data_IF_103773756646
#
_entry.id   IF_103773756646
#
_cell.length_a   1.000
_cell.length_b   1.000
_cell.length_c   1.000
_cell.angle_alpha   90.00
_cell.angle_beta   90.00
_cell.angle_gamma   90.00
#
_symmetry.space_group_name_H-M   'P 1'
#
loop_
_entity.id
_entity.type
_entity.pdbx_description
1 polymer ?
#
# COMPACT_ATOMS: atom_id res chain seq x y z
N UNK A 1 14.58 -3.11 8.52
CA UNK A 1 14.23 -3.93 7.38
C UNK A 1 13.16 -3.73 8.03
N UNK A 2 11.73 -3.15 6.94
CA UNK A 2 10.57 -2.90 7.43
C UNK A 2 9.47 -3.31 6.38
N UNK A 3 8.53 -3.81 7.13
CA UNK A 3 7.09 -4.26 6.27
C UNK A 3 6.62 -3.42 5.61
N UNK A 4 5.18 -3.72 5.18
CA UNK A 4 4.21 -2.44 4.33
C UNK A 4 3.90 -2.38 5.23
N UNK A 5 3.32 -3.17 6.40
CA UNK A 5 2.62 -2.85 7.09
C UNK A 5 2.94 -1.97 8.74
N UNK A 6 4.60 -1.91 8.80
CA UNK A 6 5.45 -0.89 9.71
C UNK A 6 5.27 0.17 8.90
N UNK A 7 5.04 0.71 8.18
CA UNK A 7 4.99 1.89 7.05
C UNK A 7 3.24 2.08 7.07
N UNK A 8 2.38 1.36 6.90
CA UNK A 8 1.06 1.86 7.04
C UNK A 8 0.69 2.28 8.04
N UNK A 9 1.32 1.39 9.38
CA UNK A 9 1.17 2.36 10.70
C UNK A 9 1.89 3.13 10.96
N UNK A 10 2.81 3.69 10.59
CA UNK A 10 3.09 5.11 10.84
C UNK A 10 2.56 5.81 10.24
N UNK A 11 1.30 5.87 9.04
CA UNK A 11 0.27 6.71 8.41
C UNK A 11 -0.69 7.01 9.51
N UNK A 12 -0.80 6.12 10.99
CA UNK A 12 -1.81 6.58 11.77
C UNK A 12 -1.32 7.56 12.88
N UNK A 13 0.24 7.35 12.74
CA UNK A 13 0.60 8.50 13.50
C UNK A 13 0.79 9.76 13.33
N UNK A 14 1.06 10.06 12.08
CA UNK A 14 0.98 11.33 10.88
C UNK A 14 0.84 11.00 9.42
N UNK A 15 -0.43 11.43 8.85
CA UNK A 15 -0.80 11.64 7.98
C UNK A 15 -0.29 12.65 7.24
N UNK A 16 -0.01 12.11 6.21
CA UNK A 16 0.94 12.67 4.99
C UNK A 16 0.20 12.15 3.28
N UNK A 17 -1.08 13.04 2.90
CA UNK A 17 -1.28 12.15 1.77
C UNK A 17 -0.19 11.74 0.43
N UNK A 18 0.52 13.02 0.13
CA UNK A 18 1.73 12.72 -0.34
C UNK A 18 2.83 11.64 -0.37
N UNK A 19 3.39 11.60 1.10
CA UNK A 19 3.87 10.32 0.88
C UNK A 19 3.23 9.31 1.20
N UNK A 20 1.95 9.00 1.47
CA UNK A 20 1.32 7.94 1.21
C UNK A 20 0.98 7.42 -0.19
N UNK A 21 0.47 8.07 -1.20
CA UNK A 21 0.47 8.38 -2.44
C UNK A 21 2.25 7.38 -3.33
N UNK A 22 3.49 8.39 -2.73
CA UNK A 22 4.51 7.61 -3.06
C UNK A 22 4.91 6.48 -2.75
N UNK A 23 4.53 6.16 -1.74
CA UNK A 23 4.48 5.05 -1.16
C UNK A 23 4.26 3.78 -2.17
N UNK A 24 2.79 4.06 -2.06
CA UNK A 24 1.81 3.24 -2.87
C UNK A 24 1.85 3.27 -4.05
N UNK A 25 2.47 4.54 -4.98
CA UNK A 25 2.98 3.77 -6.75
C UNK A 25 4.61 3.01 -6.13
N UNK A 26 5.38 3.53 -5.36
CA UNK A 26 6.65 3.09 -5.32
C UNK A 26 6.79 1.59 -4.88
N UNK A 27 5.31 1.06 -4.34
CA UNK A 27 5.09 -0.21 -3.96
C UNK A 27 4.72 -1.37 -5.11
N UNK A 28 3.83 -0.39 -6.00
CA UNK A 28 2.98 -1.02 -6.64
C UNK A 28 4.08 -1.38 -8.15
N UNK A 29 5.01 -0.47 -8.51
CA UNK A 29 5.77 -0.10 -9.80
C UNK A 29 6.47 -1.84 -10.27
N UNK A 30 7.08 -3.11 -9.11
CA UNK A 30 7.59 -3.78 -9.56
C UNK A 30 6.39 -4.93 -9.48
N UNK A 31 5.57 -4.89 -9.31
CA UNK A 31 4.82 -5.90 -9.82
C UNK A 31 3.67 -5.32 -11.23
N UNK A 32 3.40 -4.28 -11.43
CA UNK A 32 2.74 -3.68 -12.45
C UNK A 32 4.21 -3.72 -13.82
N UNK A 33 5.47 -3.62 -13.55
CA UNK A 33 6.60 -4.25 -14.37
C UNK A 33 6.14 -5.61 -14.52
N UNK A 34 5.98 -6.74 -14.03
CA UNK A 34 4.82 -7.85 -14.24
C UNK A 34 3.96 -8.08 -14.92
N UNK A 35 2.69 -6.90 -15.26
CA UNK A 35 1.48 -6.99 -15.31
C UNK A 35 0.93 -7.60 -14.03
N UNK A 36 0.86 -7.30 -12.83
CA UNK A 36 0.36 -7.61 -11.41
C UNK A 36 -0.32 -6.68 -10.83
N UNK A 37 -1.64 -6.48 -10.96
CA UNK A 37 -2.55 -5.32 -9.79
C UNK A 37 -2.00 -6.65 -8.20
N UNK A 38 -1.62 -5.70 -7.44
CA UNK A 38 -1.62 -6.48 -6.04
C UNK A 38 -2.56 -5.98 -5.43
N UNK A 39 -3.66 -6.96 -4.66
CA UNK A 39 -5.42 -6.25 -4.23
C UNK A 39 -5.22 -5.71 -3.08
N UNK A 40 -4.42 -5.82 -1.95
CA UNK A 40 -3.76 -5.05 -1.50
C UNK A 40 -3.66 -3.22 -1.72
N UNK A 41 -3.33 -3.23 -2.75
CA UNK A 41 -3.21 -1.63 -3.26
C UNK A 41 -4.02 -1.23 -3.76
N UNK A 42 -4.74 -2.12 -4.37
CA UNK A 42 -5.81 -1.90 -4.20
C UNK A 42 -7.44 -1.26 -3.77
N UNK A 43 -7.00 -2.22 -2.37
CA UNK A 43 -7.91 -1.58 -1.55
C UNK A 43 -7.43 -0.55 -0.78
N UNK A 44 -6.08 0.02 -0.52
CA UNK A 44 -5.64 1.07 -0.23
C UNK A 44 -5.83 2.45 -0.82
N UNK A 45 -6.41 2.41 -2.15
CA UNK A 45 -6.81 3.13 -3.36
C UNK A 45 -7.87 3.54 -2.92
N UNK A 46 -8.74 2.36 -3.50
CA UNK A 46 -10.16 2.49 -3.14
C UNK A 46 -10.82 3.60 -1.46
N UNK A 47 -10.06 3.02 -0.43
CA UNK A 47 -9.80 3.91 0.71
C UNK A 47 -9.56 4.83 0.97
N UNK A 48 -8.16 5.43 0.07
CA UNK A 48 -7.78 7.04 -0.47
C UNK A 48 -8.69 7.49 -1.00
N UNK A 49 -9.31 7.06 -2.67
CA UNK A 49 -10.66 8.00 -2.81
C UNK A 49 -11.63 8.13 -1.74
N UNK A 50 -11.82 7.18 -0.92
CA UNK A 50 -13.29 7.33 -0.09
C UNK A 50 -13.08 8.50 0.65
N UNK A 51 -11.38 8.60 1.34
CA UNK A 51 -11.27 9.35 1.93
C UNK A 51 -10.84 10.92 1.69
N UNK A 52 -10.72 10.88 0.34
CA UNK A 52 -10.26 12.26 0.15
C UNK A 52 -12.01 12.80 -0.97
N UNK A 53 -13.09 12.29 -0.64
CA UNK A 53 -14.63 13.11 -1.16
C UNK A 53 -14.88 13.79 -0.25
N UNK A 54 -14.81 14.93 -0.87
CA UNK A 54 -15.57 16.26 -0.20
C UNK A 54 -16.39 15.85 0.37
N UNK A 55 -17.52 15.38 0.24
CA UNK A 55 -18.79 15.24 0.64
C UNK A 55 -18.91 14.33 1.76
N UNK A 56 -17.75 13.74 2.40
CA UNK A 56 -17.60 12.95 3.38
C UNK A 56 -16.81 14.26 4.68
N UNK A 57 -17.66 13.84 5.29
CA UNK A 57 -16.87 15.03 6.77
C UNK A 57 -15.58 14.22 7.35
N UNK A 58 -14.71 14.24 6.37
CA UNK A 58 -13.40 13.58 6.76
C UNK A 58 -12.43 14.18 7.67
N UNK A 59 -12.15 13.72 8.99
CA UNK A 59 -11.25 14.35 10.23
C UNK A 59 -10.15 13.18 9.97
N UNK A 60 -8.93 13.97 10.57
CA UNK A 60 -7.96 13.12 10.58
C UNK A 60 -8.49 11.65 11.52
N UNK A 61 -8.93 11.43 12.56
CA UNK A 61 -9.33 10.08 13.49
C UNK A 61 -9.89 8.87 12.49
N UNK A 62 -10.81 9.84 11.77
CA UNK A 62 -11.86 9.10 10.44
C UNK A 62 -10.42 8.78 9.44
N UNK A 63 -9.93 8.97 9.19
CA UNK A 63 -8.80 8.78 8.19
C UNK A 63 -8.12 7.74 8.30
N UNK A 64 -7.92 7.73 9.68
CA UNK A 64 -6.91 7.02 10.55
C UNK A 64 -8.25 5.46 10.94
N UNK A 65 -8.82 5.72 11.09
CA UNK A 65 -9.58 4.45 11.30
C UNK A 65 -10.29 3.67 10.31
N UNK A 66 -10.08 4.97 9.15
CA UNK A 66 -10.89 3.84 7.54
C UNK A 66 -8.79 2.85 7.58
N UNK A 67 -8.03 3.22 7.71
CA UNK A 67 -6.78 2.47 7.34
C UNK A 67 -6.10 1.90 8.56
N UNK A 68 -6.64 1.67 10.21
CA UNK A 68 -6.72 0.69 10.97
C UNK A 68 -7.17 -0.15 10.85
N UNK A 69 -9.02 0.05 10.22
CA UNK A 69 -9.87 -0.88 9.79
C UNK A 69 -9.59 -1.96 8.46
N UNK A 70 -9.08 -0.99 7.85
CA UNK A 70 -8.58 -2.04 6.37
C UNK A 70 -7.46 -2.76 6.38
N UNK A 71 -6.67 -2.58 7.05
CA UNK A 71 -5.51 -3.27 7.85
C UNK A 71 -5.79 -4.55 9.11
N UNK A 72 -6.98 -4.36 9.55
CA UNK A 72 -7.61 -5.48 10.70
C UNK A 72 -7.99 -6.31 9.91
N UNK A 73 -8.51 -6.52 8.50
CA UNK A 73 -8.88 -7.37 7.96
C UNK A 73 -7.50 -8.59 7.82
N UNK A 74 -7.56 -10.00 8.26
CA UNK A 74 -6.45 -10.49 8.63
C UNK A 74 -5.42 -10.94 7.20
N UNK A 75 -7.00 -11.19 5.81
CA UNK A 75 -6.27 -11.36 5.07
C UNK A 75 -4.84 -10.21 4.26
N UNK A 76 -5.75 -8.65 5.11
CA UNK A 76 -4.72 -7.25 4.51
C UNK A 76 -3.61 -7.31 5.19
N UNK A 77 -3.72 -7.30 6.63
CA UNK A 77 -2.30 -7.77 7.52
C UNK A 77 -1.59 -8.81 6.74
N UNK A 78 -1.64 -10.20 6.74
CA UNK A 78 -1.04 -10.74 6.31
C UNK A 78 -0.27 -10.13 4.78
N UNK A 79 -1.07 -9.97 4.26
CA UNK A 79 -0.21 -9.07 2.96
C UNK A 79 0.43 -8.20 3.06
N UNK A 80 0.50 -7.25 4.10
CA UNK A 80 1.20 -5.92 4.28
C UNK A 80 2.48 -6.17 5.22
N UNK A 81 2.23 -7.63 6.08
CA UNK A 81 3.70 -7.96 6.61
C UNK A 81 4.55 -9.05 5.92
N UNK A 82 4.52 -9.39 4.87
CA UNK A 82 4.88 -10.09 4.17
C UNK A 82 5.21 -9.33 3.22
N UNK A 83 4.73 -8.01 2.65
CA UNK A 83 5.81 -7.26 1.78
C UNK A 83 7.29 -6.46 2.10
N UNK A 84 8.62 -6.92 2.17
CA UNK A 84 9.58 -6.32 2.62
C UNK A 84 9.92 -5.13 1.75
N UNK A 85 10.26 -3.98 2.45
CA UNK A 85 10.85 -2.79 1.94
C UNK A 85 11.85 -2.47 2.73
N UNK A 86 12.67 -1.54 2.13
CA UNK A 86 13.93 -0.91 2.13
C UNK A 86 13.26 0.49 1.66
N UNK A 87 13.65 1.52 2.59
CA UNK A 87 13.21 2.68 2.92
C UNK A 87 14.41 3.54 2.83
N UNK A 88 14.65 4.65 1.55
CA UNK A 88 15.62 5.60 1.65
C UNK A 88 15.15 6.87 1.86
N UNK A 89 15.66 7.77 2.73
CA UNK A 89 15.23 9.15 3.09
C UNK A 89 15.72 10.47 2.69
N UNK A 90 16.69 9.83 2.14
CA UNK A 90 18.34 11.25 1.85
C UNK A 90 19.00 10.24 0.41
N UNK A 91 19.09 11.20 -0.49
CA UNK A 91 19.12 12.28 -0.86
C UNK A 91 17.67 12.22 -1.16
N UNK A 92 16.44 11.87 -1.21
CA UNK A 92 15.33 11.52 -1.84
C UNK A 92 14.51 10.53 -1.54
N UNK A 93 13.17 10.80 -0.88
CA UNK A 93 12.44 9.38 -0.44
C UNK A 93 12.18 8.44 -1.16
N UNK A 94 12.57 7.08 -1.14
CA UNK A 94 12.78 5.96 -2.27
C UNK A 94 12.68 4.73 -1.15
N UNK A 95 11.45 4.01 -1.46
CA UNK A 95 10.73 2.55 -1.17
C UNK A 95 10.79 1.90 -2.55
N UNK A 96 12.02 0.30 -1.91
CA UNK A 96 12.30 -0.72 -2.42
C UNK A 96 11.60 -1.89 -2.07
N UNK A 97 10.68 -2.87 -3.20
CA UNK A 97 10.26 -3.74 -3.02
C UNK A 97 11.49 -4.67 -2.64
N UNK A 98 11.77 -5.60 -1.40
CA UNK A 98 12.68 -6.90 -1.42
C UNK A 98 12.47 -8.12 -1.92
N UNK A 99 11.32 -8.10 -2.61
CA UNK A 99 10.93 -9.33 -2.22
C UNK A 99 10.07 -10.08 -3.05
N UNK A 100 9.98 -9.21 -3.81
CA UNK A 100 8.86 -9.35 -5.26
C UNK A 100 8.54 -11.04 -6.04
N UNK A 101 9.67 -11.59 -6.52
CA UNK A 101 9.45 -12.43 -6.93
C UNK A 101 8.87 -13.61 -6.11
N UNK A 102 8.80 -13.39 -4.64
CA UNK A 102 8.71 -14.55 -3.90
C UNK A 102 7.36 -14.47 -3.71
N UNK A 103 6.90 -13.12 -3.20
CA UNK A 103 5.18 -12.64 -2.68
C UNK A 103 4.59 -13.39 -4.18
N UNK A 104 4.83 -13.05 -5.62
CA UNK A 104 4.55 -13.37 -6.38
C UNK A 104 3.79 -15.51 -6.61
N UNK A 105 5.31 -15.79 -6.39
CA UNK A 105 5.31 -17.10 -6.57
C UNK A 105 4.42 -18.19 -5.26
N UNK A 106 5.09 -17.28 -4.27
CA UNK A 106 4.13 -17.97 -2.94
C UNK A 106 2.30 -17.62 -2.69
N UNK A 107 2.19 -16.55 -3.56
CA UNK A 107 0.77 -15.67 -2.94
C UNK A 107 0.30 -15.86 -4.07
N UNK A 108 0.12 -16.53 -5.77
CA UNK A 108 -0.34 -15.95 -6.87
C UNK A 108 -2.08 -15.56 -6.81
N UNK A 109 -2.39 -15.66 -5.88
CA UNK A 109 -3.70 -15.62 -5.76
C UNK A 109 -4.18 -14.03 -5.21
N UNK A 110 -2.88 -13.63 -4.48
CA UNK A 110 -2.99 -11.88 -4.16
C UNK A 110 -3.03 -10.77 -5.18
N UNK A 111 -3.24 -11.41 -6.60
CA UNK A 111 -2.62 -10.62 -7.81
C UNK A 111 -3.45 -10.84 -8.81
N UNK A 112 -3.53 -9.72 -9.39
CA UNK A 112 -4.74 -9.54 -10.87
C UNK A 112 -3.75 -9.59 -11.98
N UNK A 113 -4.25 -10.03 -13.15
CA UNK A 113 -3.95 -9.42 -14.30
C UNK A 113 -3.87 -8.25 -14.52
N UNK A 114 -3.11 -7.29 -15.06
CA UNK A 114 -3.14 -6.10 -15.32
C UNK A 114 -3.09 -6.54 -17.21
N UNK A 115 -4.00 -5.81 -17.90
CA UNK A 115 -4.07 -5.97 -19.32
C UNK A 115 -3.90 -5.17 -19.48
N UNK A 116 -3.53 -3.88 -19.05
CA UNK A 116 -3.45 -1.92 -19.12
C UNK A 116 -3.95 -2.17 -20.48
N UNK A 117 -4.97 -1.45 -20.97
CA UNK A 117 -5.09 -0.04 -21.71
C UNK A 117 -4.68 1.15 -21.58
N UNK A 118 -3.45 1.37 -21.96
CA UNK A 118 -2.92 2.38 -21.77
C UNK A 118 -3.55 3.52 -22.79
#
# INVERSE_FOLDING_TARGET
MNTLFDIIDGWTMKWNRVLIENTLNQVAAPFYKRKLVFFLLEEFWDTLELIDDPREFMTEERKISHIEHLLSKERNERAAKTVMLEVTESPEFKVTVLNTDEIISQHPGWFNKYDGMT
#
